data_IF_295721770178
#
_entry.id   IF_295721770178
#
_cell.length_a   1.000
_cell.length_b   1.000
_cell.length_c   1.000
_cell.angle_alpha   90.00
_cell.angle_beta   90.00
_cell.angle_gamma   90.00
#
_symmetry.space_group_name_H-M   'P 1'
#
loop_
_entity.id
_entity.type
_entity.pdbx_description
1 polymer ?
#
# COMPACT_ATOMS: atom_id res chain seq x y z
N UNK A 1 -4.75 14.85 -19.30
CA UNK A 1 -5.27 13.33 -18.47
C UNK A 1 -5.90 13.73 -17.03
N UNK A 2 -6.72 13.03 -17.03
CA UNK A 2 -7.06 13.54 -15.41
C UNK A 2 -6.86 12.38 -14.32
N UNK A 3 -6.27 13.19 -13.22
CA UNK A 3 -6.30 12.17 -12.20
C UNK A 3 -7.24 11.37 -11.69
N UNK A 4 -7.01 10.41 -11.58
CA UNK A 4 -7.76 9.24 -11.03
C UNK A 4 -7.75 9.37 -9.39
N UNK A 5 -9.17 9.29 -8.22
CA UNK A 5 -9.39 9.32 -7.17
C UNK A 5 -9.09 7.95 -6.60
N UNK A 6 -7.85 7.32 -5.56
CA UNK A 6 -7.97 6.31 -5.04
C UNK A 6 -8.02 6.57 -3.71
N UNK A 7 -8.84 5.20 -3.26
CA UNK A 7 -8.87 5.25 -2.24
C UNK A 7 -8.15 4.48 -1.53
N UNK A 8 -7.27 4.11 -1.07
CA UNK A 8 -5.94 3.12 -0.41
C UNK A 8 -6.43 3.14 0.83
N UNK A 9 -6.33 1.87 1.25
CA UNK A 9 -6.17 1.22 2.84
C UNK A 9 -5.13 0.34 2.90
N UNK A 10 -4.36 0.59 4.01
CA UNK A 10 -3.17 -0.29 4.03
C UNK A 10 -3.00 -0.78 5.54
N UNK A 11 -2.95 -2.01 5.53
CA UNK A 11 -3.00 -2.67 6.92
C UNK A 11 -1.90 -3.37 7.12
N UNK A 12 -1.20 -3.09 8.47
CA UNK A 12 -0.14 -3.56 9.01
C UNK A 12 0.06 -4.33 10.29
N UNK A 13 1.07 -4.98 10.56
CA UNK A 13 0.85 -5.70 11.91
C UNK A 13 2.31 -5.93 12.45
N UNK A 14 2.75 -6.23 13.34
CA UNK A 14 4.25 -6.37 13.35
C UNK A 14 3.96 -6.91 14.93
N UNK A 15 4.89 -7.97 15.19
CA UNK A 15 5.05 -8.54 16.57
C UNK A 15 5.50 -7.90 17.83
N UNK A 16 6.32 -6.66 17.39
CA UNK A 16 6.56 -5.88 18.82
C UNK A 16 6.38 -4.01 17.81
N UNK A 17 5.78 -3.11 18.90
CA UNK A 17 5.73 -1.74 18.41
C UNK A 17 7.19 -1.01 18.21
N UNK A 18 7.24 0.16 17.15
CA UNK A 18 8.46 0.65 17.35
C UNK A 18 8.70 1.57 18.39
N UNK A 19 10.23 2.33 18.59
CA UNK A 19 10.45 2.94 19.79
C UNK A 19 9.32 4.04 20.18
N UNK A 20 8.28 4.25 18.95
CA UNK A 20 7.42 5.14 18.97
C UNK A 20 5.73 4.87 19.12
N UNK A 21 5.67 3.49 19.73
CA UNK A 21 4.34 2.64 20.09
C UNK A 21 3.38 2.45 18.84
N UNK A 22 4.25 2.61 17.82
CA UNK A 22 3.27 2.22 16.34
C UNK A 22 3.87 0.97 15.69
N UNK A 23 2.90 0.31 15.15
CA UNK A 23 3.39 -0.43 14.21
C UNK A 23 4.24 -0.39 13.15
N UNK A 24 3.80 1.06 12.30
CA UNK A 24 4.95 1.78 11.79
C UNK A 24 4.38 2.86 11.03
N UNK A 25 5.03 4.10 11.27
CA UNK A 25 4.95 5.71 11.16
C UNK A 25 3.93 5.97 9.80
N UNK A 26 2.73 6.53 10.06
CA UNK A 26 2.11 6.85 9.24
C UNK A 26 2.70 7.99 8.40
N UNK A 27 3.53 8.65 8.45
CA UNK A 27 4.00 9.82 7.93
C UNK A 27 5.16 8.96 6.79
N UNK A 28 5.85 7.43 7.23
CA UNK A 28 7.03 7.38 6.43
C UNK A 28 5.71 6.46 5.44
N UNK A 29 4.22 6.13 5.29
CA UNK A 29 3.72 5.43 5.09
C UNK A 29 3.36 6.36 3.52
N UNK A 30 2.85 7.46 3.96
CA UNK A 30 2.35 8.74 2.99
C UNK A 30 3.11 9.18 2.28
N UNK A 31 4.51 9.25 2.80
CA UNK A 31 5.75 9.66 1.60
C UNK A 31 6.35 8.77 0.66
N UNK A 32 6.19 7.42 0.98
CA UNK A 32 6.51 6.04 0.39
C UNK A 32 5.41 6.19 -1.01
N UNK A 33 4.23 6.01 -0.40
CA UNK A 33 2.87 5.49 -1.29
C UNK A 33 2.37 7.34 -2.13
N UNK A 34 2.27 8.21 -0.86
CA UNK A 34 1.37 9.21 -1.45
C UNK A 34 2.36 9.77 -2.77
N UNK A 35 3.62 10.36 -2.21
CA UNK A 35 4.25 10.86 -3.07
C UNK A 35 4.72 10.44 -4.18
N UNK A 36 4.71 9.39 -4.61
CA UNK A 36 4.52 8.11 -6.12
C UNK A 36 3.54 8.61 -6.68
N UNK A 37 1.59 8.43 -5.74
CA UNK A 37 0.59 8.50 -7.15
C UNK A 37 0.11 9.76 -7.13
N UNK A 38 0.35 10.97 -6.31
CA UNK A 38 -0.21 11.76 -5.80
C UNK A 38 -0.47 12.58 -7.19
N UNK A 39 1.01 13.25 -7.53
CA UNK A 39 1.63 14.37 -8.60
C UNK A 39 1.74 13.91 -9.70
N UNK A 40 1.51 12.58 -9.94
CA UNK A 40 2.26 11.90 -11.23
C UNK A 40 0.91 10.91 -12.15
N UNK A 41 1.70 11.02 -13.33
CA UNK A 41 0.99 9.95 -14.12
C UNK A 41 1.34 8.74 -14.07
N UNK A 42 0.45 7.81 -13.55
CA UNK A 42 1.22 6.07 -13.15
C UNK A 42 1.44 5.90 -13.86
N UNK A 43 1.64 5.46 -14.83
CA UNK A 43 2.31 4.73 -16.11
C UNK A 43 3.55 5.31 -16.34
N UNK A 44 4.11 6.67 -15.90
CA UNK A 44 5.56 7.53 -15.73
C UNK A 44 6.22 7.13 -14.57
N UNK A 45 5.57 6.69 -13.72
CA UNK A 45 6.36 6.13 -12.17
C UNK A 45 5.91 4.72 -11.99
N UNK A 46 5.62 3.99 -12.38
CA UNK A 46 5.58 2.92 -11.91
C UNK A 46 5.97 2.02 -13.30
N UNK A 47 6.85 1.28 -12.83
CA UNK A 47 7.32 0.13 -13.79
C UNK A 47 6.55 -1.35 -14.71
N UNK A 48 5.20 -0.81 -13.87
CA UNK A 48 4.18 -1.95 -14.42
C UNK A 48 2.97 -1.42 -14.78
N UNK A 49 1.94 -2.08 -15.20
CA UNK A 49 0.76 -1.76 -15.41
C UNK A 49 0.02 -1.46 -14.52
N UNK A 50 -0.76 0.12 -14.09
CA UNK A 50 -1.29 0.47 -13.02
C UNK A 50 -2.49 0.74 -12.75
N UNK A 51 -2.90 -1.00 -13.11
CA UNK A 51 -4.20 -1.48 -12.20
C UNK A 51 -4.65 -1.64 -10.82
N UNK A 52 -5.46 -1.64 -10.10
CA UNK A 52 -5.80 -1.55 -8.52
C UNK A 52 -5.24 -2.56 -7.88
N UNK A 53 -5.35 -4.03 -8.76
CA UNK A 53 -4.48 -5.17 -8.75
C UNK A 53 -3.16 -4.97 -8.16
N UNK A 54 -2.07 -4.35 -9.40
CA UNK A 54 -1.32 -4.47 -9.18
C UNK A 54 -0.52 -3.12 -8.37
N UNK A 55 -1.23 -1.88 -8.26
CA UNK A 55 -1.17 -0.98 -7.16
C UNK A 55 -1.15 -1.79 -5.98
N UNK A 56 -2.12 -2.11 -5.58
CA UNK A 56 -2.09 -3.15 -3.85
C UNK A 56 -0.73 -3.79 -3.84
N UNK A 57 -0.37 -4.66 -4.51
CA UNK A 57 0.78 -5.50 -4.73
C UNK A 57 1.99 -4.44 -4.61
N UNK A 58 1.81 -3.81 -5.15
CA UNK A 58 2.89 -2.35 -5.18
C UNK A 58 2.98 -1.53 -3.85
N UNK A 59 1.98 -1.48 -3.43
CA UNK A 59 1.90 -0.66 -1.59
C UNK A 59 2.37 -1.66 -1.09
N UNK A 60 1.70 -3.22 -0.97
CA UNK A 60 2.56 -3.80 -0.07
C UNK A 60 3.63 -4.46 -0.17
N UNK A 61 4.66 -3.84 -1.11
CA UNK A 61 5.72 -4.88 -1.42
C UNK A 61 6.76 -3.15 -0.73
N UNK A 62 5.97 -2.02 -0.45
CA UNK A 62 6.95 -1.15 -0.43
C UNK A 62 7.19 -0.97 1.30
N UNK A 63 6.32 -1.11 1.96
CA UNK A 63 6.11 -1.02 3.66
C UNK A 63 6.11 -2.23 4.37
N UNK A 64 7.13 -2.75 4.67
CA UNK A 64 7.91 -4.49 5.05
C UNK A 64 6.45 -4.91 6.14
N UNK A 65 5.63 -3.40 7.50
CA UNK A 65 5.39 -3.96 8.08
C UNK A 65 3.13 -4.39 7.38
N UNK A 66 3.87 -3.88 6.28
CA UNK A 66 2.22 -3.76 5.86
C UNK A 66 1.79 -5.41 4.70
N UNK A 67 0.76 -6.18 5.01
CA UNK A 67 0.34 -7.41 4.74
C UNK A 67 -1.12 -7.65 3.71
N UNK A 68 -1.28 -6.42 3.94
CA UNK A 68 -2.41 -6.14 3.21
C UNK A 68 -2.74 -4.54 2.72
N UNK A 69 -3.63 -4.59 1.30
CA UNK A 69 -4.09 -3.28 0.83
C UNK A 69 -5.04 -3.52 -0.37
N UNK A 70 -5.92 -2.05 0.27
CA UNK A 70 -7.04 -2.15 -0.77
C UNK A 70 -7.01 -1.02 -1.20
N UNK A 71 -7.47 -1.15 -2.96
CA UNK A 71 -7.06 -0.05 -3.82
C UNK A 71 -8.61 -0.05 -4.33
N UNK A 72 -8.95 1.29 -4.38
CA UNK A 72 -10.24 1.50 -5.18
C UNK A 72 -10.25 2.88 -5.59
N UNK A 73 -10.69 2.61 -7.18
CA UNK A 73 -11.06 3.50 -7.62
C UNK A 73 -12.30 4.08 -7.81
N UNK A 74 -12.45 5.59 -7.93
CA UNK A 74 -13.49 6.22 -7.70
C UNK A 74 -14.70 5.66 -8.79
N UNK A 75 -14.03 5.23 -9.63
CA UNK A 75 -15.24 4.86 -10.81
C UNK A 75 -15.46 3.40 -10.28
N UNK A 76 -15.66 2.76 -9.70
CA UNK A 76 -16.10 1.38 -9.28
C UNK A 76 -14.79 0.24 -8.99
N UNK A 77 -13.43 0.28 -9.84
CA UNK A 77 -12.52 -0.49 -10.09
C UNK A 77 -12.07 -0.83 -8.62
N UNK A 78 -12.21 -2.11 -7.87
CA UNK A 78 -11.27 -2.08 -6.26
C UNK A 78 -10.87 -3.48 -6.56
N UNK A 79 -9.96 -3.75 -5.87
CA UNK A 79 -8.92 -4.91 -5.96
C UNK A 79 -8.17 -4.75 -3.95
N UNK A 80 -7.65 -6.01 -3.67
CA UNK A 80 -7.26 -6.54 -2.33
C UNK A 80 -6.06 -6.87 -2.70
N UNK A 81 -4.96 -6.89 -2.41
CA UNK A 81 -3.65 -8.08 -2.08
C UNK A 81 -2.89 -8.02 -1.28
N UNK A 82 -2.96 -9.54 -0.47
CA UNK A 82 -2.96 -9.70 0.47
C UNK A 82 -1.35 -10.52 0.14
N UNK A 83 -0.28 -10.25 1.42
CA UNK A 83 0.75 -11.26 1.48
C UNK A 83 0.99 -11.07 2.93
N UNK A 84 0.83 -12.21 3.06
CA UNK A 84 0.92 -12.06 4.71
C UNK A 84 2.59 -12.73 5.33
N UNK A 85 3.48 -11.80 5.22
CA UNK A 85 4.32 -12.03 5.66
C UNK A 85 5.17 -12.58 6.92
N UNK A 86 4.49 -12.29 7.73
CA UNK A 86 4.32 -12.63 9.31
C UNK A 86 3.99 -14.20 9.36
N UNK A 87 3.58 -15.08 8.23
CA UNK A 87 2.65 -16.38 8.44
C UNK A 87 3.49 -17.34 8.95
N UNK A 88 5.16 -17.51 8.35
CA UNK A 88 5.70 -18.34 9.01
C UNK A 88 6.13 -18.23 10.25
N UNK A 89 5.93 -17.03 10.75
CA UNK A 89 6.34 -16.97 12.55
C UNK A 89 5.48 -17.39 13.10
N UNK A 90 4.15 -17.90 12.68
CA UNK A 90 3.12 -18.17 13.51
C UNK A 90 2.49 -17.87 14.61
N UNK A 91 2.61 -16.36 14.55
CA UNK A 91 2.72 -15.80 16.15
C UNK A 91 1.36 -14.68 15.30
N UNK A 92 0.97 -14.15 14.22
CA UNK A 92 0.07 -13.32 14.50
C UNK A 92 -1.36 -13.65 13.74
#
# INVERSE_FOLDING_TARGET
>A
MHGHNWIITVYCKAKKLNKDGMVCDFKHIKEKIHGKLDHSNLNDVLPFNPTAENIARWIVEQIPECYKASVRESEGNFAVYVDDKLKDDGEL
#
